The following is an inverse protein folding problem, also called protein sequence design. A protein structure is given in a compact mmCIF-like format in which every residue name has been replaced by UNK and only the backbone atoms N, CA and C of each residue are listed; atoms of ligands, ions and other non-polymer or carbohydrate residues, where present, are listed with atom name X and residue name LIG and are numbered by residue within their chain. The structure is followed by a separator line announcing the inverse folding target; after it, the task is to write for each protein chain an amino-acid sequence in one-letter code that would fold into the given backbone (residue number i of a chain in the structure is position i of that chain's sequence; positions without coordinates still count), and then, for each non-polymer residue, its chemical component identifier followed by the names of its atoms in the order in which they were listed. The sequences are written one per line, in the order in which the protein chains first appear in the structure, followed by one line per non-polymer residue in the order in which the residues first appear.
data_IF_971775273578
#
_entry.id   IF_971775273578
#
_cell.length_a   1.000
_cell.length_b   1.000
_cell.length_c   1.000
_cell.angle_alpha   90.00
_cell.angle_beta   90.00
_cell.angle_gamma   90.00
#
_symmetry.space_group_name_H-M   'P 1'
#
loop_
_entity.id
_entity.type
_entity.pdbx_description
1 polymer ?
#
# COMPACT_ATOMS: atom_id res chain seq x y z
N UNK A 1 21.99 7.82 -15.95
CA UNK A 1 21.73 6.75 -16.50
C UNK A 1 20.68 7.02 -16.69
N UNK A 2 20.48 7.01 -18.37
CA UNK A 2 19.21 6.87 -18.79
C UNK A 2 18.20 5.88 -18.81
N UNK A 3 16.86 6.00 -18.41
CA UNK A 3 15.75 4.75 -17.97
C UNK A 3 15.99 3.55 -19.15
N UNK A 4 15.87 3.95 -20.24
CA UNK A 4 16.55 3.14 -21.52
C UNK A 4 17.05 2.18 -21.27
N UNK A 5 18.35 2.69 -20.65
CA UNK A 5 19.94 1.64 -20.41
C UNK A 5 19.36 0.77 -19.59
N UNK A 6 18.76 0.92 -18.17
CA UNK A 6 18.70 -0.22 -17.46
C UNK A 6 17.50 -1.20 -17.78
N UNK A 7 16.24 -0.87 -19.36
CA UNK A 7 15.64 -1.85 -19.75
C UNK A 7 16.36 -3.00 -20.80
N UNK A 8 17.47 -2.24 -21.08
CA UNK A 8 18.49 -2.85 -21.94
C UNK A 8 19.40 -3.77 -21.38
N UNK A 9 20.06 -3.30 -19.78
CA UNK A 9 20.38 -4.03 -19.18
C UNK A 9 20.10 -5.09 -18.56
N UNK A 10 18.79 -5.23 -17.97
CA UNK A 10 18.04 -6.45 -17.83
C UNK A 10 17.52 -7.09 -18.63
N UNK A 11 17.11 -6.66 -19.47
CA UNK A 11 17.09 -7.83 -20.91
C UNK A 11 18.00 -8.56 -20.96
N UNK A 12 19.10 -8.08 -21.74
CA UNK A 12 20.64 -8.45 -21.93
C UNK A 12 20.78 -9.70 -20.71
N UNK A 13 20.82 -9.26 -19.00
CA UNK A 13 20.71 -10.44 -18.56
C UNK A 13 20.02 -11.48 -18.42
N UNK A 14 18.80 -11.54 -18.88
CA UNK A 14 18.19 -12.19 -18.48
C UNK A 14 17.98 -13.08 -19.83
N UNK A 15 18.04 -12.93 -20.76
CA UNK A 15 18.26 -13.62 -22.45
C UNK A 15 19.43 -13.91 -22.45
N UNK A 16 20.81 -13.75 -21.90
CA UNK A 16 22.25 -14.44 -21.49
C UNK A 16 21.87 -15.94 -21.76
N UNK A 17 21.85 -16.69 -23.11
CA UNK A 17 21.82 -18.33 -23.13
C UNK A 17 23.35 -18.55 -22.28
N UNK A 18 24.57 -18.15 -22.15
CA UNK A 18 25.91 -18.05 -21.39
C UNK A 18 25.36 -18.53 -19.84
N UNK A 19 24.91 -17.76 -19.23
CA UNK A 19 24.18 -17.54 -17.92
C UNK A 19 23.43 -18.36 -17.24
N UNK A 20 23.81 -19.07 -16.22
CA UNK A 20 22.82 -19.78 -15.44
C UNK A 20 21.88 -18.86 -14.25
N UNK A 21 20.38 -19.71 -14.74
CA UNK A 21 19.53 -18.74 -13.61
C UNK A 21 19.65 -18.36 -12.48
N UNK A 22 20.87 -18.92 -11.51
CA UNK A 22 21.30 -18.65 -10.43
C UNK A 22 22.18 -17.19 -10.85
N UNK A 23 23.70 -17.65 -11.65
CA UNK A 23 24.46 -16.31 -12.32
C UNK A 23 23.40 -15.22 -12.68
N UNK A 24 21.96 -15.25 -13.59
CA UNK A 24 20.99 -14.20 -13.42
C UNK A 24 20.37 -13.44 -12.03
N UNK A 25 20.03 -14.42 -11.37
CA UNK A 25 20.09 -13.47 -9.83
C UNK A 25 20.88 -12.78 -9.13
N UNK A 26 22.03 -13.14 -9.07
CA UNK A 26 23.74 -12.63 -8.28
C UNK A 26 23.76 -11.61 -9.08
N UNK A 27 23.52 -11.46 -10.57
CA UNK A 27 24.19 -10.14 -11.00
C UNK A 27 22.48 -8.77 -11.27
N UNK A 28 21.44 -9.50 -10.92
CA UNK A 28 20.43 -8.57 -10.96
C UNK A 28 20.57 -8.18 -9.43
N UNK A 29 20.64 -8.74 -8.75
CA UNK A 29 20.91 -8.33 -6.97
C UNK A 29 21.69 -7.31 -6.81
N UNK A 30 23.48 -7.61 -7.11
CA UNK A 30 24.67 -6.55 -7.46
C UNK A 30 23.86 -5.22 -7.68
N UNK A 31 23.19 -5.05 -9.08
CA UNK A 31 22.66 -3.91 -9.68
C UNK A 31 21.93 -3.56 -9.14
N UNK A 32 20.77 -4.05 -8.06
CA UNK A 32 19.71 -3.92 -7.31
C UNK A 32 20.52 -2.66 -5.79
N UNK A 33 21.46 -3.48 -5.36
CA UNK A 33 22.04 -3.10 -4.15
C UNK A 33 22.19 -1.58 -3.59
N UNK A 34 22.54 -0.77 -4.45
CA UNK A 34 22.52 1.10 -4.87
C UNK A 34 21.07 1.18 -4.59
N UNK A 35 19.79 0.72 -5.27
CA UNK A 35 18.77 0.93 -4.93
C UNK A 35 17.66 1.23 -3.96
N UNK A 36 18.62 -0.17 -2.81
CA UNK A 36 18.33 -0.84 -1.40
C UNK A 36 18.50 0.13 -0.78
N UNK A 37 19.46 1.23 -0.74
CA UNK A 37 19.96 2.04 0.26
C UNK A 37 19.54 3.16 0.00
N UNK A 38 18.82 3.84 -1.00
CA UNK A 38 18.09 4.64 -1.32
C UNK A 38 17.11 5.20 -0.53
N UNK A 39 16.77 6.50 -0.15
CA UNK A 39 15.26 6.41 0.50
C UNK A 39 14.47 6.16 -0.24
N UNK A 40 12.37 6.64 0.03
CA UNK A 40 11.20 6.03 -0.25
C UNK A 40 11.17 7.26 -1.34
N UNK A 41 11.38 8.66 -0.86
CA UNK A 41 11.58 9.77 -2.28
C UNK A 41 12.54 9.88 -3.33
N UNK A 42 13.50 9.11 -3.29
CA UNK A 42 15.03 8.90 -4.49
C UNK A 42 14.20 7.70 -4.99
N UNK A 43 13.83 6.79 -4.39
CA UNK A 43 13.40 5.37 -5.28
C UNK A 43 11.75 6.10 -5.96
N UNK A 44 11.46 6.87 -5.64
CA UNK A 44 9.49 7.63 -6.23
C UNK A 44 10.05 8.42 -7.12
N UNK A 45 11.26 9.38 -7.01
CA UNK A 45 11.53 10.42 -7.91
C UNK A 45 12.08 9.62 -9.20
N UNK A 46 12.98 8.44 -8.90
CA UNK A 46 13.41 7.84 -10.20
C UNK A 46 12.15 7.49 -10.94
N UNK A 47 11.33 7.08 -10.58
CA UNK A 47 9.84 6.37 -11.35
C UNK A 47 8.96 7.79 -11.86
N UNK A 48 9.15 9.05 -11.46
CA UNK A 48 9.10 10.38 -11.87
C UNK A 48 9.85 10.50 -13.22
N UNK A 49 10.97 10.15 -13.31
CA UNK A 49 12.28 11.01 -14.52
C UNK A 49 12.33 9.87 -15.35
N UNK A 50 11.61 8.39 -14.87
CA UNK A 50 11.15 7.25 -16.00
C UNK A 50 9.85 7.57 -16.68
N UNK A 51 8.71 7.93 -16.00
CA UNK A 51 7.67 8.75 -16.93
C UNK A 51 7.74 9.66 -17.54
N UNK A 52 8.67 10.66 -17.17
CA UNK A 52 9.20 11.90 -17.72
C UNK A 52 10.08 11.34 -19.11
N UNK A 53 10.93 11.05 -19.12
CA UNK A 53 11.54 10.12 -19.65
C UNK A 53 10.94 9.33 -21.26
N UNK A 54 10.84 8.24 -20.57
CA UNK A 54 10.08 7.58 -21.46
C UNK A 54 8.57 7.50 -21.72
N UNK A 55 7.64 8.78 -21.47
CA UNK A 55 6.39 8.89 -21.88
C UNK A 55 5.39 7.64 -21.42
N UNK A 56 6.03 6.92 -20.71
CA UNK A 56 4.98 5.61 -19.86
C UNK A 56 5.44 4.94 -18.76
N UNK A 57 4.52 4.89 -18.18
CA UNK A 57 4.54 4.07 -16.76
C UNK A 57 5.80 3.12 -16.70
N UNK A 58 6.61 2.83 -15.95
CA UNK A 58 7.62 1.90 -15.89
C UNK A 58 7.13 0.40 -15.71
N UNK A 59 7.62 -0.81 -16.21
CA UNK A 59 6.94 -2.23 -15.82
C UNK A 59 7.86 -2.41 -14.92
N UNK A 60 7.87 -4.04 -14.24
CA UNK A 60 8.87 -4.79 -13.88
C UNK A 60 10.12 -5.07 -14.62
N UNK A 61 10.14 -5.18 -16.10
CA UNK A 61 11.17 -5.68 -16.70
C UNK A 61 11.63 -4.08 -17.29
N UNK A 62 11.46 -2.86 -16.73
CA UNK A 62 12.02 -1.74 -17.48
C UNK A 62 13.20 -1.48 -15.93
N UNK A 63 13.16 -1.67 -14.92
CA UNK A 63 13.33 -1.55 -13.61
C UNK A 63 13.93 -2.12 -13.06
N UNK A 64 15.70 -1.67 -12.65
CA UNK A 64 16.38 -2.85 -11.85
C UNK A 64 15.89 -2.97 -10.67
N UNK A 65 15.55 -2.30 -9.85
CA UNK A 65 14.91 -1.78 -8.25
C UNK A 65 13.69 -1.99 -8.36
N UNK A 66 13.07 -3.06 -8.98
CA UNK A 66 11.68 -3.57 -9.19
C UNK A 66 10.77 -4.07 -7.66
N UNK A 67 12.03 -4.61 -7.14
CA UNK A 67 11.99 -5.54 -5.46
C UNK A 67 11.47 -4.60 -4.56
N UNK A 68 12.75 -3.67 -4.89
CA UNK A 68 12.58 -2.75 -3.81
C UNK A 68 11.21 -1.91 -3.99
N UNK A 69 10.69 -1.04 -5.09
CA UNK A 69 9.50 -0.78 -5.31
C UNK A 69 8.03 -1.64 -4.77
N UNK A 70 8.40 -3.07 -5.03
CA UNK A 70 7.05 -3.71 -4.39
C UNK A 70 7.44 -4.05 -3.30
N UNK A 71 8.57 -4.11 -2.58
CA UNK A 71 8.83 -4.62 -0.87
C UNK A 71 8.05 -3.30 -0.62
N UNK A 72 8.29 -1.75 -0.66
CA UNK A 72 8.13 -0.45 -0.01
C UNK A 72 7.24 0.33 0.00
N UNK A 73 6.86 -0.05 -1.23
CA UNK A 73 5.41 0.53 -1.59
C UNK A 73 3.69 -0.19 -1.87
N UNK A 74 4.58 -1.34 -1.95
CA UNK A 74 3.45 -2.75 -2.16
C UNK A 74 3.01 -2.82 -3.90
N UNK A 75 2.25 -2.94 -4.25
CA UNK A 75 1.26 -2.96 -5.45
C UNK A 75 1.72 -1.79 -6.30
N UNK A 76 2.23 -2.53 -7.20
CA UNK A 76 2.41 -1.30 -8.12
C UNK A 76 1.59 -0.09 -8.44
N UNK A 77 0.41 -0.13 -9.00
CA UNK A 77 -0.78 0.93 -8.68
C UNK A 77 -0.37 1.73 -8.00
N UNK A 78 -0.34 1.37 -6.47
CA UNK A 78 0.23 2.31 -5.17
C UNK A 78 1.33 3.06 -5.34
N UNK A 79 2.64 2.17 -5.38
CA UNK A 79 3.79 3.43 -5.34
C UNK A 79 3.44 4.15 -6.81
N UNK A 80 2.92 3.99 -7.83
CA UNK A 80 2.49 5.26 -8.85
C UNK A 80 1.12 6.07 -8.82
N UNK A 81 0.95 6.04 -7.84
CA UNK A 81 -0.33 6.85 -6.91
C UNK A 81 1.07 7.71 -6.43
N UNK A 82 1.62 7.27 -5.18
CA UNK A 82 2.60 7.78 -4.39
C UNK A 82 3.79 8.75 -5.02
N UNK A 83 3.75 8.34 -6.38
CA UNK A 83 4.82 8.94 -7.13
C UNK A 83 3.80 10.08 -8.06
N UNK A 84 2.86 10.60 -7.82
CA UNK A 84 2.04 11.33 -8.21
C UNK A 84 2.15 11.31 -10.01
N UNK A 85 2.33 9.63 -10.83
CA UNK A 85 2.34 9.67 -12.08
C UNK A 85 0.81 9.39 -12.22
N UNK A 86 0.26 8.94 -11.47
CA UNK A 86 -1.22 8.38 -11.52
C UNK A 86 -2.42 9.04 -10.52
N UNK A 87 -3.86 9.03 -10.69
CA UNK A 87 -4.59 9.70 -9.94
C UNK A 87 -4.83 8.45 -8.90
N UNK A 88 -5.06 8.65 -7.45
CA UNK A 88 -5.92 7.23 -7.04
C UNK A 88 -7.33 6.88 -7.18
N UNK A 89 -7.24 5.71 -7.62
CA UNK A 89 -8.35 5.44 -8.20
C UNK A 89 -9.78 5.73 -6.89
N UNK A 90 -10.87 6.12 -7.33
CA UNK A 90 -12.02 6.69 -6.95
C UNK A 90 -12.21 5.38 -5.42
N UNK A 91 -12.97 4.59 -6.58
CA UNK A 91 -13.20 3.07 -5.69
C UNK A 91 -12.32 2.58 -4.68
N UNK A 92 -10.98 2.78 -4.99
CA UNK A 92 -10.28 2.60 -3.25
C UNK A 92 -10.78 3.37 -2.51
N UNK A 93 -10.57 4.89 -2.72
CA UNK A 93 -11.01 5.78 -1.68
C UNK A 93 -12.72 5.78 -1.08
N UNK A 94 -13.69 5.32 -2.00
CA UNK A 94 -14.74 4.47 -1.75
C UNK A 94 -14.36 3.71 -0.44
N UNK A 95 -13.66 2.61 -0.89
CA UNK A 95 -13.77 1.16 -0.02
C UNK A 95 -12.96 1.75 1.47
N UNK A 96 -12.15 2.70 1.24
CA UNK A 96 -11.74 2.96 2.61
C UNK A 96 -12.38 3.93 3.57
N UNK A 97 -13.38 4.73 2.52
CA UNK A 97 -14.38 5.12 3.33
C UNK A 97 -15.51 4.34 4.08
N UNK A 98 -15.85 3.37 3.22
CA UNK A 98 -17.06 2.30 3.44
C UNK A 98 -16.53 1.64 5.09
N UNK A 99 -14.93 1.40 5.27
CA UNK A 99 -14.75 0.56 6.06
C UNK A 99 -14.54 1.26 7.26
N UNK A 100 -14.16 2.38 7.08
CA UNK A 100 -14.13 3.50 8.15
C UNK A 100 -15.52 3.93 9.01
N UNK A 101 -16.50 4.23 7.90
CA UNK A 101 -18.22 3.95 8.62
C UNK A 101 -18.43 3.61 8.89
N UNK A 102 -18.41 1.73 8.44
CA UNK A 102 -18.64 0.89 9.44
C UNK A 102 -18.41 0.33 10.47
N UNK A 103 -16.82 1.16 10.84
CA UNK A 103 -16.32 0.75 12.06
C UNK A 103 -16.92 1.79 13.41
N UNK A 104 -17.07 3.35 12.61
CA UNK A 104 -17.57 4.26 13.19
C UNK A 104 -19.02 3.72 14.18
N UNK A 105 -20.03 3.29 12.85
CA UNK A 105 -21.08 2.61 13.45
C UNK A 105 -21.31 1.53 14.32
N UNK A 106 -20.34 0.91 13.82
CA UNK A 106 -20.29 -0.65 14.73
C UNK A 106 -19.80 0.01 16.54
N UNK A 107 -18.93 0.52 16.68
CA UNK A 107 -18.67 1.63 17.47
C UNK A 107 -20.22 1.83 18.79
N UNK A 108 -20.60 3.29 17.62
CA UNK A 108 -21.68 3.69 18.25
C UNK A 108 -22.89 2.55 18.07
N UNK A 109 -23.03 1.89 17.33
CA UNK A 109 -24.05 0.55 17.98
C UNK A 109 -23.54 -0.19 19.51
N UNK A 110 -22.35 -0.20 19.50
CA UNK A 110 -22.05 -1.13 20.94
C UNK A 110 -22.32 0.41 22.23
N UNK A 111 -22.06 1.17 21.83
CA UNK A 111 -22.42 2.16 22.58
C UNK A 111 -23.59 2.45 23.22
N UNK A 112 -24.38 2.41 22.10
CA UNK A 112 -26.42 2.35 22.49
C UNK A 112 -26.64 1.45 22.94
N UNK A 113 -26.37 0.01 23.17
CA UNK A 113 -26.41 -1.11 23.63
C UNK A 113 -26.20 -1.01 25.34
N UNK A 114 -25.28 -0.45 25.46
CA UNK A 114 -24.63 0.15 26.63
C UNK A 114 -25.04 0.76 27.50
N UNK A 115 -25.94 1.87 26.81
CA UNK A 115 -26.44 3.01 27.35
C UNK A 115 -27.32 2.70 27.24
N UNK A 116 -28.45 1.67 26.44
CA UNK A 116 -30.00 1.10 26.97
C UNK A 116 -29.65 -0.03 28.28
N UNK A 117 -29.03 -0.40 27.97
CA UNK A 117 -28.68 -1.89 29.39
C UNK A 117 -28.54 -0.93 30.33
N UNK A 118 -27.63 -0.02 30.67
CA UNK A 118 -27.49 0.88 31.97
C UNK A 118 -29.00 2.11 32.19
N UNK A 119 -29.68 2.06 31.45
CA UNK A 119 -30.78 2.68 31.54
C UNK A 119 -31.75 1.98 31.96
N UNK A 120 -31.83 0.89 31.41
CA UNK A 120 -32.96 -0.38 32.18
C UNK A 120 -32.91 -0.82 33.46
N UNK A 121 -31.27 -1.43 33.57
CA UNK A 121 -31.13 -1.37 35.16
C UNK A 121 -31.16 -0.41 35.78
N UNK A 122 -31.10 0.88 35.45
CA UNK A 122 -31.49 1.84 36.24
C UNK A 122 -32.89 2.04 37.14
N UNK A 123 -33.73 1.75 35.76
CA UNK A 123 -35.14 2.17 36.28
C UNK A 123 -35.47 0.42 36.70
N UNK A 124 -34.85 -0.56 36.77
CA UNK A 124 -35.03 -1.59 37.65
C UNK A 124 -34.76 -1.52 38.39
N UNK A 125 -33.62 -1.00 39.03
CA UNK A 125 -33.58 -0.57 40.57
C UNK A 125 -34.51 0.26 41.03
N UNK A 126 -34.89 1.33 40.28
CA UNK A 126 -35.87 2.51 40.81
C UNK A 126 -37.35 2.04 41.03
N UNK A 127 -37.61 0.65 40.40
CA UNK A 127 -38.78 0.28 40.71
C UNK A 127 -38.61 -0.41 42.01
N UNK A 128 -37.65 -1.28 41.94
CA UNK A 128 -37.36 -2.10 43.07
C UNK A 128 -37.32 -1.32 44.69
N UNK A 129 -36.96 -0.14 44.09
CA UNK A 129 -37.02 0.54 45.42
C UNK A 129 -38.19 1.59 46.06
N UNK A 130 -39.17 1.33 45.16
CA UNK A 130 -40.32 1.89 45.35
C UNK A 130 -40.88 1.05 45.90
N UNK A 131 -41.41 -0.28 45.33
CA UNK A 131 -41.84 -1.75 45.95
C UNK A 131 -41.23 -2.12 47.06
N UNK A 132 -40.31 -2.00 47.42
CA UNK A 132 -39.67 -1.88 48.64
C UNK A 132 -39.84 -0.97 50.00
N UNK A 133 -40.75 0.69 49.29
CA UNK A 133 -40.80 1.62 50.43
C UNK A 133 -42.60 1.09 50.52
N UNK A 134 -42.73 0.59 50.20
CA UNK A 134 -44.59 0.22 50.00
C UNK A 134 -44.64 -0.87 50.97
#
# INVERSE_FOLDING_TARGET
MEQAQQQEIKRKIKENPEMTEGEKGRELKRLSEPYKKMSDEELLQLVRDFVRECGREPTRKDVLYDRELKYRFGPWTRMLEKAGTRPVAEHYLERKKRRREKREHHKEYRRQIREQQAAEAAQAEETMQVTAAE
#
